data_IF_245638981040
#
_entry.id   IF_245638981040
#
_cell.length_a   1.000
_cell.length_b   1.000
_cell.length_c   1.000
_cell.angle_alpha   90.00
_cell.angle_beta   90.00
_cell.angle_gamma   90.00
#
_symmetry.space_group_name_H-M   'P 1'
#
loop_
_entity.id
_entity.type
_entity.pdbx_description
1 polymer ?
#
# COMPACT_ATOMS: atom_id res chain seq x y z
N UNK A 1 -8.01 -32.58 -5.44
CA UNK A 1 -8.81 -31.68 -5.67
C UNK A 1 -8.88 -30.26 -6.72
N UNK A 2 -9.46 -30.11 -8.06
CA UNK A 2 -9.28 -29.41 -8.85
C UNK A 2 -9.92 -27.49 -8.31
N UNK A 3 -9.32 -26.70 -8.94
CA UNK A 3 -9.41 -25.34 -8.32
C UNK A 3 -10.92 -25.12 -9.56
N UNK A 4 -12.13 -24.93 -8.76
CA UNK A 4 -13.48 -24.16 -8.84
C UNK A 4 -13.58 -22.92 -9.78
N UNK A 5 -13.96 -22.88 -10.70
CA UNK A 5 -13.72 -21.58 -11.69
C UNK A 5 -15.30 -21.56 -11.07
N UNK A 6 -15.88 -20.50 -10.68
CA UNK A 6 -17.14 -19.98 -10.86
C UNK A 6 -17.05 -18.71 -11.11
N UNK A 7 -18.05 -18.50 -12.13
CA UNK A 7 -18.16 -17.05 -13.05
C UNK A 7 -19.24 -16.55 -12.24
N UNK A 8 -18.97 -15.19 -11.77
CA UNK A 8 -19.87 -14.23 -10.91
C UNK A 8 -20.08 -13.16 -11.59
N UNK A 9 -21.51 -12.73 -12.14
CA UNK A 9 -21.94 -11.46 -12.70
C UNK A 9 -21.81 -10.56 -11.67
N UNK A 10 -21.44 -9.01 -11.75
CA UNK A 10 -21.55 -8.31 -10.85
C UNK A 10 -22.21 -6.95 -11.73
N UNK A 11 -23.23 -6.22 -10.87
CA UNK A 11 -24.07 -5.50 -11.55
C UNK A 11 -23.30 -3.61 -11.51
N UNK A 12 -22.84 -2.98 -12.18
CA UNK A 12 -22.75 -1.66 -12.13
C UNK A 12 -24.04 -0.28 -12.14
N UNK A 13 -24.27 0.01 -11.43
CA UNK A 13 -25.91 0.99 -11.42
C UNK A 13 -25.26 2.11 -12.02
N UNK A 14 -24.75 2.37 -13.06
CA UNK A 14 -24.97 3.83 -14.13
C UNK A 14 -24.51 3.13 -15.63
N UNK A 15 -25.34 2.82 -16.62
CA UNK A 15 -25.21 2.57 -17.94
C UNK A 15 -25.16 0.85 -17.73
N UNK A 16 -26.90 0.60 -18.13
CA UNK A 16 -27.38 -0.10 -18.99
C UNK A 16 -26.25 -0.49 -20.63
N UNK A 17 -25.97 -1.70 -20.39
CA UNK A 17 -25.07 -2.00 -21.77
C UNK A 17 -23.64 -2.09 -21.50
N UNK A 18 -22.64 -2.57 -20.73
CA UNK A 18 -21.64 -3.03 -20.64
C UNK A 18 -21.58 -4.00 -19.36
N UNK A 19 -21.57 -5.31 -19.92
CA UNK A 19 -21.48 -6.24 -18.66
C UNK A 19 -19.79 -6.50 -18.82
N UNK A 20 -18.87 -5.99 -17.78
CA UNK A 20 -17.42 -6.79 -17.56
C UNK A 20 -17.82 -7.58 -16.57
N UNK A 21 -17.42 -9.05 -17.41
CA UNK A 21 -17.74 -10.48 -16.54
C UNK A 21 -16.07 -10.29 -15.78
N UNK A 22 -15.87 -10.25 -14.77
CA UNK A 22 -14.87 -10.63 -13.72
C UNK A 22 -14.94 -11.89 -13.91
N UNK A 23 -14.09 -12.78 -13.88
CA UNK A 23 -13.58 -14.36 -13.80
C UNK A 23 -13.27 -14.17 -12.69
N UNK A 24 -13.75 -14.58 -11.30
CA UNK A 24 -13.14 -14.93 -10.73
C UNK A 24 -12.68 -16.66 -10.64
N UNK A 25 -11.67 -16.71 -10.75
CA UNK A 25 -11.29 -18.12 -9.81
C UNK A 25 -11.57 -18.44 -8.46
N UNK A 26 -12.48 -18.93 -8.08
CA UNK A 26 -11.93 -19.42 -6.58
C UNK A 26 -10.71 -20.21 -6.39
N UNK A 27 -9.14 -19.55 -6.53
CA UNK A 27 -8.26 -20.42 -5.91
C UNK A 27 -8.22 -20.71 -5.13
N UNK A 28 -8.04 -21.95 -4.34
CA UNK A 28 -7.96 -21.81 -2.63
C UNK A 28 -6.28 -21.30 -2.47
N UNK A 29 -6.60 -20.66 -1.28
CA UNK A 29 -5.32 -19.62 -0.51
C UNK A 29 -5.50 -20.54 0.93
N UNK A 30 -3.98 -20.04 1.07
CA UNK A 30 -3.62 -21.10 2.51
C UNK A 30 -3.83 -19.99 4.00
N UNK A 31 -3.79 -18.78 3.23
CA UNK A 31 -4.34 -17.60 4.48
C UNK A 31 -5.48 -16.45 3.20
N UNK A 32 -6.33 -15.94 3.93
CA UNK A 32 -7.46 -14.94 3.55
C UNK A 32 -6.92 -13.82 4.47
N UNK A 33 -6.32 -13.03 4.20
CA UNK A 33 -6.57 -11.50 4.63
C UNK A 33 -8.14 -10.68 4.54
N UNK A 34 -8.58 -10.51 5.40
CA UNK A 34 -9.95 -9.38 5.97
C UNK A 34 -9.66 -8.36 6.12
N UNK A 35 -9.69 -7.23 5.01
CA UNK A 35 -9.03 -5.87 5.46
C UNK A 35 -10.06 -4.98 5.32
N UNK A 36 -10.26 -4.76 6.87
CA UNK A 36 -11.36 -3.64 7.06
C UNK A 36 -11.28 -2.58 6.92
N UNK A 37 -12.40 -1.38 6.29
CA UNK A 37 -12.49 -0.15 5.93
C UNK A 37 -11.55 0.51 7.21
N UNK A 38 -11.75 0.52 8.62
CA UNK A 38 -11.79 0.77 9.91
C UNK A 38 -10.24 0.58 10.28
N UNK A 39 -9.28 -0.15 9.25
CA UNK A 39 -7.90 -0.40 9.62
C UNK A 39 -7.53 -1.81 10.53
N UNK A 40 -8.54 -2.28 10.92
CA UNK A 40 -8.35 -3.90 11.47
C UNK A 40 -8.24 -5.03 10.17
N UNK A 41 -7.47 -5.99 10.34
CA UNK A 41 -7.25 -6.60 9.24
C UNK A 41 -7.17 -8.38 9.83
N UNK A 42 -8.51 -8.80 9.57
CA UNK A 42 -8.62 -10.15 9.94
C UNK A 42 -7.69 -11.03 9.30
N UNK A 43 -7.26 -12.18 9.61
CA UNK A 43 -7.04 -13.15 8.90
C UNK A 43 -7.56 -14.96 8.97
N UNK A 44 -7.21 -15.61 7.89
CA UNK A 44 -7.74 -16.89 8.49
C UNK A 44 -7.00 -17.61 7.61
N UNK A 45 -6.62 -18.60 8.55
CA UNK A 45 -5.66 -20.15 8.25
C UNK A 45 -6.43 -21.08 7.59
N UNK A 46 -5.94 -21.50 6.39
CA UNK A 46 -6.80 -22.57 6.11
C UNK A 46 -6.00 -23.88 5.56
N UNK A 47 -5.85 -24.84 5.76
CA UNK A 47 -5.58 -26.33 5.78
C UNK A 47 -5.99 -26.44 3.76
N UNK A 48 -5.27 -26.26 2.97
CA UNK A 48 -5.28 -26.54 1.57
C UNK A 48 -5.08 -28.18 1.24
N UNK A 49 -4.98 -28.74 1.95
CA UNK A 49 -4.54 -29.76 1.47
C UNK A 49 -5.21 -31.47 1.87
N UNK A 50 -6.33 -30.76 2.70
CA UNK A 50 -7.57 -31.49 2.82
C UNK A 50 -7.71 -33.09 3.16
N UNK A 51 -6.38 -33.15 3.59
CA UNK A 51 -5.72 -34.86 4.01
C UNK A 51 -6.73 -35.41 5.66
N UNK A 52 -7.41 -34.40 6.12
CA UNK A 52 -8.76 -34.55 6.96
C UNK A 52 -7.89 -34.61 8.62
N UNK A 53 -6.50 -34.39 8.29
CA UNK A 53 -5.58 -34.22 9.76
C UNK A 53 -5.60 -32.61 10.42
N UNK A 54 -6.10 -32.44 11.44
CA UNK A 54 -6.42 -31.25 12.40
C UNK A 54 -4.90 -30.91 12.32
N UNK A 55 -4.26 -29.31 11.63
CA UNK A 55 -3.15 -29.45 11.66
C UNK A 55 -3.16 -28.05 12.52
N UNK A 56 -1.76 -27.83 13.33
CA UNK A 56 -2.00 -26.76 14.44
C UNK A 56 -1.67 -25.53 13.92
N UNK A 57 -2.01 -24.23 14.51
CA UNK A 57 -2.11 -22.82 13.95
C UNK A 57 -0.49 -22.73 13.60
N UNK A 58 0.62 -23.31 13.82
CA UNK A 58 1.76 -23.14 13.75
C UNK A 58 2.00 -23.70 12.54
N UNK A 59 1.82 -24.62 12.71
CA UNK A 59 1.79 -25.75 11.19
C UNK A 59 1.31 -24.66 10.17
N UNK A 60 -0.02 -23.94 10.20
CA UNK A 60 -0.53 -23.31 9.24
C UNK A 60 -0.23 -22.28 8.85
N UNK A 61 0.64 -21.10 9.79
CA UNK A 61 1.50 -20.26 9.69
C UNK A 61 2.77 -20.27 8.69
N UNK A 62 3.27 -21.60 8.93
CA UNK A 62 4.23 -22.19 8.42
C UNK A 62 4.10 -22.55 7.10
N UNK A 63 2.92 -22.95 6.84
CA UNK A 63 2.69 -23.30 4.93
C UNK A 63 2.04 -22.65 4.00
N UNK A 64 2.13 -21.26 4.56
CA UNK A 64 1.57 -20.17 3.87
C UNK A 64 2.07 -19.90 2.19
N UNK A 65 1.60 -20.37 1.66
CA UNK A 65 2.43 -20.64 -0.12
C UNK A 65 0.91 -19.40 -0.77
N UNK A 66 -0.17 -18.85 -0.57
CA UNK A 66 -1.09 -18.02 -1.52
C UNK A 66 -1.70 -17.59 -0.52
N UNK A 67 -2.14 -16.25 -0.93
CA UNK A 67 -2.69 -15.36 -0.37
C UNK A 67 -4.18 -14.78 -0.76
N UNK A 68 -4.89 -14.50 0.10
CA UNK A 68 -6.20 -13.79 -0.56
C UNK A 68 -6.54 -12.77 -0.24
N UNK A 69 -6.77 -11.38 -0.79
CA UNK A 69 -6.97 -9.98 -0.49
C UNK A 69 -8.93 -10.56 -0.05
N UNK A 70 -9.11 -9.59 0.59
CA UNK A 70 -10.68 -9.32 0.86
C UNK A 70 -11.17 -8.22 1.26
N UNK A 71 -11.28 -6.58 0.44
CA UNK A 71 -11.66 -5.85 1.39
C UNK A 71 -13.03 -5.96 1.84
N UNK A 72 -13.55 -5.19 2.82
CA UNK A 72 -14.90 -4.98 3.49
C UNK A 72 -14.75 -3.41 3.74
N UNK A 73 -15.69 -2.60 2.64
CA UNK A 73 -16.07 -1.36 2.35
C UNK A 73 -16.82 -0.88 4.27
N UNK A 74 -17.19 0.44 3.70
CA UNK A 74 -18.12 0.96 5.00
C UNK A 74 -18.89 0.82 5.42
N UNK A 75 -19.74 -0.01 4.74
CA UNK A 75 -21.16 -0.85 4.96
C UNK A 75 -20.63 -2.32 5.29
N UNK A 76 -19.81 -2.66 5.30
CA UNK A 76 -19.51 -4.06 4.73
C UNK A 76 -19.69 -4.94 3.78
N UNK A 77 -19.75 -4.39 2.21
CA UNK A 77 -19.23 -5.18 1.05
C UNK A 77 -18.21 -5.65 1.40
N UNK A 78 -18.56 -6.88 0.57
CA UNK A 78 -16.66 -7.45 0.48
C UNK A 78 -16.59 -7.46 -1.01
N UNK A 79 -15.29 -7.16 -1.23
CA UNK A 79 -14.61 -6.70 -2.17
C UNK A 79 -13.09 -8.13 -2.67
N UNK A 80 -13.54 -9.10 -3.18
CA UNK A 80 -12.62 -10.22 -3.53
C UNK A 80 -11.47 -9.04 -4.20
N UNK A 81 -10.46 -8.88 -4.16
CA UNK A 81 -9.33 -7.84 -4.66
C UNK A 81 -8.34 -9.02 -5.19
N UNK A 82 -8.27 -10.10 -5.00
CA UNK A 82 -7.54 -10.93 -5.81
C UNK A 82 -6.72 -11.88 -4.86
N UNK A 83 -6.20 -13.33 -5.31
CA UNK A 83 -5.38 -14.40 -4.91
C UNK A 83 -4.22 -14.91 -5.10
N UNK A 84 -2.50 -14.10 -4.66
CA UNK A 84 -1.68 -14.49 -5.14
C UNK A 84 -0.71 -15.03 -4.31
N UNK A 85 0.09 -15.44 -5.19
CA UNK A 85 1.66 -16.79 -4.55
C UNK A 85 2.40 -15.83 -3.59
N UNK A 86 2.66 -16.58 -3.04
CA UNK A 86 3.63 -16.39 -1.80
C UNK A 86 4.46 -16.65 -1.97
N UNK A 87 6.07 -15.94 -2.42
CA UNK A 87 7.20 -16.35 -2.47
C UNK A 87 7.70 -16.54 -1.05
N UNK A 88 7.80 -17.69 -0.95
CA UNK A 88 8.52 -18.29 0.73
C UNK A 88 10.25 -18.18 0.57
N UNK A 89 11.08 -17.58 1.86
CA UNK A 89 12.05 -17.71 2.04
C UNK A 89 12.73 -17.73 3.64
N UNK A 90 13.71 -18.32 3.65
CA UNK A 90 14.24 -18.32 5.06
C UNK A 90 14.78 -16.82 5.51
N UNK A 91 13.52 -16.83 7.03
CA UNK A 91 14.32 -15.97 7.72
C UNK A 91 15.71 -15.64 7.78
N UNK A 92 16.88 -14.84 7.57
CA UNK A 92 18.24 -14.57 7.85
C UNK A 92 18.14 -13.66 9.06
N UNK A 93 17.53 -12.74 9.18
CA UNK A 93 17.50 -11.59 9.83
C UNK A 93 17.04 -11.84 11.68
N UNK A 94 17.83 -11.63 12.62
CA UNK A 94 17.73 -11.58 13.70
C UNK A 94 16.51 -10.92 14.60
N UNK A 95 16.36 -9.70 13.78
CA UNK A 95 15.76 -8.80 14.48
C UNK A 95 14.23 -8.61 13.92
N UNK A 96 13.62 -9.45 12.80
CA UNK A 96 12.27 -10.28 12.29
C UNK A 96 11.71 -11.08 12.93
N UNK A 97 10.43 -10.67 13.25
CA UNK A 97 9.42 -11.66 13.35
C UNK A 97 8.25 -11.61 12.30
N UNK A 98 7.91 -12.26 11.58
CA UNK A 98 6.73 -12.54 10.99
C UNK A 98 5.39 -11.99 11.80
N UNK A 99 4.41 -11.36 11.18
CA UNK A 99 3.63 -10.59 12.49
C UNK A 99 2.45 -11.81 12.43
N UNK A 100 1.75 -12.72 11.73
CA UNK A 100 1.18 -13.78 12.08
C UNK A 100 1.79 -14.59 13.00
N UNK A 101 3.04 -14.80 13.10
CA UNK A 101 4.30 -15.79 14.14
C UNK A 101 4.50 -17.22 13.27
N UNK A 102 4.97 -16.78 11.81
CA UNK A 102 5.39 -18.20 11.18
C UNK A 102 6.93 -17.99 11.44
N UNK A 103 8.00 -18.67 10.76
CA UNK A 103 8.78 -18.45 10.97
C UNK A 103 9.90 -18.06 9.87
N UNK A 104 9.25 -17.99 8.88
CA UNK A 104 10.02 -17.57 7.12
C UNK A 104 9.32 -15.86 6.80
N UNK A 105 9.63 -15.77 5.66
CA UNK A 105 9.87 -14.40 5.19
C UNK A 105 8.55 -14.51 4.01
N UNK A 106 7.42 -14.17 4.20
CA UNK A 106 6.22 -14.28 2.71
C UNK A 106 6.12 -13.23 2.19
N UNK A 107 6.35 -13.09 0.69
CA UNK A 107 6.46 -12.44 0.17
C UNK A 107 5.45 -12.26 -1.28
N UNK A 108 4.85 -11.37 -1.48
CA UNK A 108 4.11 -11.36 -2.92
C UNK A 108 4.46 -10.60 -3.91
N UNK A 109 5.11 -10.65 -5.19
CA UNK A 109 5.43 -9.91 -6.13
C UNK A 109 4.46 -8.59 -6.61
N UNK A 110 4.48 -7.46 -5.71
CA UNK A 110 3.30 -6.44 -6.21
C UNK A 110 3.17 -5.91 -7.41
N UNK A 111 4.52 -6.25 -8.76
CA UNK A 111 4.26 -5.88 -9.61
C UNK A 111 3.69 -7.07 -10.55
N UNK A 112 3.98 -7.85 -10.20
CA UNK A 112 3.55 -9.22 -10.84
C UNK A 112 1.71 -9.60 -10.98
N UNK A 113 1.24 -8.83 -9.63
CA UNK A 113 -0.02 -9.22 -8.76
C UNK A 113 -0.99 -7.72 -8.60
N UNK A 114 -0.42 -6.97 -8.21
CA UNK A 114 -0.94 -5.93 -7.69
C UNK A 114 -1.53 -4.57 -8.59
N UNK A 115 -2.05 -4.45 -9.62
CA UNK A 115 -2.25 -3.37 -10.60
C UNK A 115 -3.71 -2.54 -10.32
N UNK A 116 -4.71 -3.24 -10.55
CA UNK A 116 -5.71 -2.47 -10.12
C UNK A 116 -6.95 -3.70 -9.79
N UNK A 117 -7.84 -2.85 -9.08
CA UNK A 117 -9.49 -2.93 -8.59
C UNK A 117 -10.68 -1.61 -9.22
N UNK A 118 -11.65 -2.63 -9.37
CA UNK A 118 -12.57 -1.39 -9.29
C UNK A 118 -13.84 -2.20 -9.39
N UNK A 119 -14.80 -1.88 -8.65
CA UNK A 119 -15.85 -2.24 -8.28
C UNK A 119 -17.12 -1.27 -8.00
N UNK A 120 -18.09 -0.07 -8.31
CA UNK A 120 -18.74 0.81 -8.06
C UNK A 120 -17.79 2.00 -7.87
N UNK A 121 -17.97 2.63 -6.41
CA UNK A 121 -17.26 3.48 -6.03
C UNK A 121 -15.99 2.96 -5.33
N UNK A 122 -15.85 1.95 -4.79
CA UNK A 122 -14.10 1.21 -4.58
C UNK A 122 -13.37 0.68 -5.90
N UNK A 123 -11.90 0.84 -5.25
CA UNK A 123 -11.20 0.77 -6.30
C UNK A 123 -9.48 1.38 -6.07
N UNK A 124 -9.09 1.27 -6.96
CA UNK A 124 -7.47 1.59 -7.08
C UNK A 124 -6.96 1.25 -8.43
N UNK A 125 -5.96 1.97 -8.41
CA UNK A 125 -4.61 1.68 -9.75
C UNK A 125 -3.50 1.78 -9.14
N UNK A 126 -2.46 1.00 -9.64
CA UNK A 126 -1.18 0.91 -8.90
C UNK A 126 -0.52 0.34 -10.25
N UNK A 127 0.63 1.46 -10.34
CA UNK A 127 1.80 1.10 -11.46
C UNK A 127 3.29 0.72 -10.79
N UNK A 128 3.37 -0.15 -11.13
CA UNK A 128 5.29 0.20 -10.95
C UNK A 128 6.42 -0.12 -11.66
N UNK A 129 7.22 0.79 -11.04
CA UNK A 129 8.87 1.23 -11.70
C UNK A 129 9.76 0.45 -10.82
N UNK A 130 9.43 -0.20 -10.15
CA UNK A 130 10.59 -1.11 -9.61
C UNK A 130 11.40 -2.18 -9.72
N UNK A 131 12.62 -2.58 -9.88
CA UNK A 131 13.25 -3.62 -9.89
C UNK A 131 12.96 -4.43 -8.26
N UNK A 132 12.44 -4.08 -7.18
CA UNK A 132 12.55 -4.82 -6.19
C UNK A 132 10.78 -4.63 -5.19
N UNK A 133 10.23 -5.93 -6.10
CA UNK A 133 8.72 -5.72 -6.44
C UNK A 133 8.05 -6.19 -4.96
N UNK A 134 9.07 -6.75 -4.32
CA UNK A 134 8.46 -7.90 -2.93
C UNK A 134 8.43 -6.87 -1.85
N UNK A 135 6.60 -7.38 -1.65
CA UNK A 135 6.50 -6.86 -0.03
C UNK A 135 5.78 -8.08 0.64
N UNK A 136 6.18 -8.03 1.96
CA UNK A 136 5.34 -8.85 2.50
C UNK A 136 3.75 -9.30 2.76
N UNK A 137 3.61 -10.17 2.97
CA UNK A 137 1.92 -10.84 2.35
C UNK A 137 0.91 -9.87 3.36
N UNK A 138 1.27 -9.77 4.41
CA UNK A 138 0.39 -8.96 5.48
C UNK A 138 0.64 -7.80 5.33
N UNK A 139 1.76 -7.32 4.78
CA UNK A 139 2.22 -5.56 4.64
C UNK A 139 1.32 -5.59 3.31
N UNK A 140 1.45 -5.81 2.16
CA UNK A 140 0.39 -5.98 1.23
C UNK A 140 -0.82 -5.69 1.26
N UNK A 141 -1.53 -6.72 2.36
CA UNK A 141 -3.32 -6.59 3.05
C UNK A 141 -3.10 -4.93 3.51
N UNK A 142 -2.21 -4.39 4.22
CA UNK A 142 -2.43 -2.81 4.90
C UNK A 142 -2.47 -1.73 3.61
N UNK A 143 -1.90 -2.38 2.53
CA UNK A 143 -1.18 -1.37 1.01
C UNK A 143 -2.38 -1.47 0.83
N UNK A 144 -3.19 -2.33 0.11
CA UNK A 144 -4.06 -2.80 -0.64
C UNK A 144 -5.48 -1.74 0.34
N UNK A 145 -5.35 -1.73 1.56
CA UNK A 145 -6.31 -1.04 2.48
C UNK A 145 -5.98 0.44 2.35
N UNK A 146 -5.06 0.87 2.74
CA UNK A 146 -4.69 2.51 2.34
C UNK A 146 -4.89 2.94 0.72
N UNK A 147 -5.22 2.18 0.24
CA UNK A 147 -5.22 2.92 -1.14
C UNK A 147 -6.87 2.57 -1.24
N UNK A 148 -7.96 1.32 -1.36
CA UNK A 148 -8.55 1.51 -1.45
C UNK A 148 -9.70 1.90 -0.72
N UNK A 149 -9.23 2.31 0.58
CA UNK A 149 -10.14 3.78 1.72
C UNK A 149 -9.77 5.16 0.86
N UNK A 150 -9.04 5.26 -0.05
CA UNK A 150 -8.86 6.91 -0.84
C UNK A 150 -9.48 6.51 -1.87
N UNK A 151 -9.42 5.48 -2.68
CA UNK A 151 -9.69 5.33 -3.92
C UNK A 151 -9.60 5.77 -5.06
N UNK A 152 -7.55 6.17 -5.38
CA UNK A 152 -7.01 6.86 -6.01
C UNK A 152 -6.50 5.85 -7.13
N UNK A 153 -6.28 6.21 -8.45
CA UNK A 153 -5.79 5.46 -9.62
C UNK A 153 -4.64 6.07 -10.20
N UNK A 154 -4.13 6.58 -9.93
CA UNK A 154 -2.63 6.96 -10.14
C UNK A 154 -1.60 6.36 -9.23
N UNK A 155 -1.50 5.61 -8.14
CA UNK A 155 -0.58 5.21 -7.55
C UNK A 155 0.74 4.78 -8.08
N UNK A 156 2.29 4.76 -7.84
CA UNK A 156 3.32 4.27 -8.27
C UNK A 156 4.05 3.33 -7.31
N UNK A 157 4.43 2.32 -7.34
CA UNK A 157 5.26 1.46 -6.54
C UNK A 157 6.67 1.74 -6.66
N UNK A 158 7.23 2.14 -6.10
CA UNK A 158 8.62 2.28 -6.54
C UNK A 158 9.59 1.76 -5.47
N UNK A 159 9.14 0.88 -4.33
CA UNK A 159 9.90 -0.43 -4.41
C UNK A 159 9.67 -0.87 -2.77
N UNK A 160 10.40 -1.98 -2.83
CA UNK A 160 10.43 -2.88 -1.21
C UNK A 160 11.51 -4.07 -1.33
N UNK A 161 11.50 -5.33 -0.94
CA UNK A 161 12.60 -5.71 -1.11
C UNK A 161 12.85 -6.81 -2.46
N UNK A 162 13.96 -7.24 -2.50
CA UNK A 162 13.84 -8.70 -3.58
C UNK A 162 13.04 -9.80 -2.53
N UNK A 163 13.54 -11.02 -3.50
CA UNK A 163 12.55 -12.07 -3.40
C UNK A 163 12.87 -13.00 -2.60
N UNK A 164 14.35 -12.62 -1.84
CA UNK A 164 14.87 -13.14 -0.95
C UNK A 164 14.54 -12.57 0.54
N UNK A 165 14.06 -11.08 0.76
CA UNK A 165 13.28 -10.38 1.78
C UNK A 165 14.90 -9.46 1.78
N UNK A 166 15.37 -9.29 1.16
CA UNK A 166 16.63 -8.31 1.22
C UNK A 166 16.68 -7.41 0.88
N UNK A 167 17.35 -5.89 1.50
CA UNK A 167 16.82 -4.49 1.13
C UNK A 167 18.25 -4.68 -0.11
N UNK A 168 17.64 -4.59 -1.26
CA UNK A 168 18.69 -4.59 -2.49
C UNK A 168 19.22 -2.62 -2.08
N UNK A 169 20.44 -2.40 -2.95
CA UNK A 169 21.57 -1.23 -2.86
C UNK A 169 20.67 -0.49 -3.67
N UNK A 170 20.80 0.93 -2.85
CA UNK A 170 21.37 1.22 -1.96
C UNK A 170 20.61 1.51 -0.51
N UNK A 171 19.57 1.16 -0.65
CA UNK A 171 18.94 0.95 0.59
C UNK A 171 19.34 -0.13 1.29
N UNK A 172 18.82 0.32 2.93
CA UNK A 172 19.40 -0.90 4.14
C UNK A 172 18.15 -1.42 4.43
N UNK A 173 17.11 -1.07 4.92
CA UNK A 173 15.93 -1.21 5.42
C UNK A 173 14.75 -1.83 4.63
N UNK A 174 15.02 -1.63 3.45
CA UNK A 174 13.75 -2.92 2.94
C UNK A 174 14.06 -4.12 3.36
N UNK A 175 14.42 -4.60 4.68
CA UNK A 175 14.39 -6.25 5.03
C UNK A 175 13.15 -6.27 5.29
N UNK A 176 12.89 -8.15 4.70
CA UNK A 176 11.33 -8.59 5.33
C UNK A 176 10.14 -8.40 4.25
N UNK A 177 10.36 -6.87 3.35
CA UNK A 177 9.35 -6.34 2.75
C UNK A 177 8.05 -5.33 3.52
N UNK A 178 8.82 -5.46 4.60
CA UNK A 178 7.65 -4.96 5.31
C UNK A 178 7.92 -2.88 5.37
N UNK A 179 9.03 -2.55 4.90
CA UNK A 179 8.91 -1.22 4.23
C UNK A 179 8.90 -1.16 3.06
N UNK A 180 8.17 0.13 2.48
CA UNK A 180 8.00 0.46 0.85
C UNK A 180 8.24 1.44 0.58
N UNK A 181 8.17 1.97 -0.72
CA UNK A 181 8.44 3.07 -1.44
C UNK A 181 7.59 3.26 -2.13
N UNK A 182 6.58 5.05 -1.84
CA UNK A 182 5.84 5.12 -2.93
C UNK A 182 6.07 6.30 -3.37
N UNK A 183 5.93 6.56 -4.87
CA UNK A 183 6.18 7.96 -5.44
C UNK A 183 4.76 8.76 -4.93
N UNK A 184 5.31 9.92 -4.60
CA UNK A 184 4.18 10.99 -4.22
C UNK A 184 2.88 11.49 -5.37
N UNK A 185 1.85 11.84 -4.32
CA UNK A 185 0.26 11.83 -5.69
C UNK A 185 0.62 13.12 -6.05
N UNK A 186 0.35 13.06 -7.17
CA UNK A 186 0.19 14.80 -8.21
C UNK A 186 -1.08 15.18 -8.23
N UNK A 187 -1.25 16.27 -8.76
CA UNK A 187 -2.94 16.99 -9.01
C UNK A 187 -2.99 17.12 -10.05
N UNK A 188 -2.13 16.49 -11.27
CA UNK A 188 -2.44 15.92 -12.59
C UNK A 188 -2.90 14.47 -12.80
N UNK A 189 -2.66 13.90 -11.50
CA UNK A 189 -3.15 12.37 -11.74
C UNK A 189 -2.40 11.69 -12.23
N UNK A 190 -1.40 11.70 -12.59
CA UNK A 190 0.06 11.15 -13.71
C UNK A 190 0.36 9.96 -13.34
N UNK A 191 0.43 10.04 -11.66
CA UNK A 191 1.35 8.64 -11.25
C UNK A 191 2.62 9.05 -11.19
N UNK A 192 3.15 10.04 -12.60
CA UNK A 192 4.74 10.69 -12.92
C UNK A 192 5.49 11.02 -11.79
N UNK A 193 6.87 11.31 -11.73
CA UNK A 193 7.69 11.57 -10.74
C UNK A 193 7.33 13.13 -9.97
N UNK A 194 7.53 13.07 -8.80
CA UNK A 194 7.85 14.49 -8.02
C UNK A 194 8.99 14.39 -7.06
N UNK A 195 9.65 15.94 -7.38
CA UNK A 195 11.18 16.03 -6.68
C UNK A 195 10.71 17.14 -5.58
N UNK A 196 10.21 17.33 -4.21
CA UNK A 196 9.90 18.01 -3.95
C UNK A 196 11.48 19.34 -3.17
N UNK A 197 12.39 18.96 -3.36
CA UNK A 197 13.24 20.17 -4.01
C UNK A 197 13.67 20.56 -5.00
N UNK A 198 12.15 20.80 -5.66
CA UNK A 198 12.19 21.78 -6.78
C UNK A 198 10.86 22.31 -6.90
N UNK A 199 10.95 23.72 -7.54
CA UNK A 199 9.97 24.50 -7.24
C UNK A 199 8.84 24.29 -8.43
N UNK A 200 8.81 23.46 -9.20
CA UNK A 200 8.19 23.31 -10.79
C UNK A 200 6.63 22.70 -10.31
N UNK A 201 5.72 23.35 -10.96
CA UNK A 201 4.22 22.73 -10.86
C UNK A 201 4.30 21.43 -12.06
N UNK A 202 4.63 21.53 -12.92
CA UNK A 202 4.77 20.39 -14.27
C UNK A 202 5.91 19.73 -14.53
N UNK A 203 6.07 18.56 -15.33
CA UNK A 203 7.36 18.23 -15.52
C UNK A 203 7.29 16.76 -15.33
N UNK A 204 8.54 16.38 -15.70
CA UNK A 204 8.85 14.90 -15.51
C UNK A 204 10.15 14.83 -15.05
N UNK A 205 10.59 15.13 -13.49
CA UNK A 205 9.58 15.11 -12.57
C UNK A 205 9.04 16.65 -12.37
N UNK A 206 7.90 16.96 -11.81
CA UNK A 206 7.38 18.11 -11.01
C UNK A 206 8.18 18.35 -9.65
N UNK A 207 7.61 19.68 -8.97
CA UNK A 207 7.78 19.75 -8.10
C UNK A 207 7.25 20.08 -7.03
N UNK A 208 7.27 20.52 -5.57
CA UNK A 208 6.46 20.58 -4.52
C UNK A 208 5.11 21.21 -4.99
N UNK A 209 5.25 22.29 -6.03
CA UNK A 209 4.17 22.71 -6.49
C UNK A 209 3.51 21.58 -7.49
N UNK A 210 3.51 20.85 -7.90
CA UNK A 210 2.76 19.57 -8.32
C UNK A 210 2.18 18.95 -7.61
N UNK A 211 2.88 18.31 -6.45
CA UNK A 211 2.54 17.42 -5.44
C UNK A 211 0.56 18.16 -4.60
N UNK A 212 0.09 16.91 -5.02
CA UNK A 212 -1.32 16.83 -4.72
C UNK A 212 -1.14 16.66 -2.93
N UNK A 213 -1.29 17.80 -1.68
CA UNK A 213 -1.24 17.59 -0.77
C UNK A 213 -2.30 17.52 -0.03
N UNK A 214 -3.17 17.21 -0.73
CA UNK A 214 -4.87 16.64 0.30
C UNK A 214 -4.98 15.44 -0.22
N UNK A 215 -4.94 14.69 -1.16
CA UNK A 215 -4.54 13.36 -1.65
C UNK A 215 -4.08 12.85 -0.81
N UNK A 216 -2.71 13.45 -0.57
CA UNK A 216 -1.70 12.79 -0.33
C UNK A 216 -1.60 13.14 1.44
N UNK A 217 -2.03 13.53 1.97
CA UNK A 217 -2.72 13.74 2.92
C UNK A 217 -3.36 12.89 4.18
N UNK A 218 -4.42 12.31 3.32
CA UNK A 218 -5.57 11.47 3.37
C UNK A 218 -4.80 10.26 2.82
N UNK A 219 -4.47 9.76 2.08
CA UNK A 219 -3.10 8.60 1.84
C UNK A 219 -2.87 8.53 3.03
N UNK A 220 -1.43 9.24 3.39
CA UNK A 220 -0.71 9.05 4.81
C UNK A 220 -1.75 8.82 6.08
N UNK A 221 -3.20 9.21 6.13
CA UNK A 221 -3.98 8.88 7.27
C UNK A 221 -4.22 7.72 6.74
N UNK A 222 -4.60 7.21 6.05
CA UNK A 222 -5.10 5.64 5.56
C UNK A 222 -4.03 4.89 6.04
N UNK A 223 -2.54 4.99 5.70
CA UNK A 223 -1.42 4.12 6.34
C UNK A 223 -1.20 4.50 7.36
N UNK A 224 -0.92 5.63 7.83
CA UNK A 224 -1.51 5.02 9.43
C UNK A 224 -2.42 4.35 9.88
N UNK A 225 -3.45 4.21 9.52
CA UNK A 225 -5.08 3.64 9.91
C UNK A 225 -4.23 1.96 9.83
N UNK A 226 -4.08 1.70 9.02
CA UNK A 226 -3.36 0.19 8.22
C UNK A 226 -1.31 0.21 9.28
N UNK A 227 -1.67 0.61 9.85
CA UNK A 227 -0.11 0.03 10.75
C UNK A 227 1.45 1.07 10.53
N UNK A 228 1.25 1.53 9.22
CA UNK A 228 2.36 2.17 9.30
C UNK A 228 2.53 3.43 10.50
N UNK A 229 3.43 2.78 10.92
CA UNK A 229 3.48 4.26 12.37
C UNK A 229 4.52 5.35 12.34
N UNK A 230 6.07 5.50 10.91
CA UNK A 230 6.40 6.31 10.39
C UNK A 230 6.40 6.12 8.91
N UNK A 231 5.86 7.38 8.52
CA UNK A 231 6.37 7.40 6.82
C UNK A 231 6.91 8.45 7.21
N UNK A 232 8.62 8.32 6.05
CA UNK A 232 9.61 9.28 5.54
C UNK A 232 8.70 10.14 4.40
N UNK A 233 9.15 11.22 4.72
CA UNK A 233 9.63 12.01 3.59
C UNK A 233 10.41 13.46 3.22
N UNK A 234 10.29 14.60 2.10
CA UNK A 234 11.14 15.40 2.11
C UNK A 234 10.16 16.93 2.85
N UNK A 235 10.79 17.62 3.36
CA UNK A 235 10.01 18.76 4.04
C UNK A 235 10.13 19.90 3.53
N UNK A 236 9.65 19.38 1.99
CA UNK A 236 9.86 21.26 1.12
C UNK A 236 9.48 22.48 1.99
N UNK A 237 8.83 22.56 2.91
CA UNK A 237 8.23 24.18 3.31
C UNK A 237 9.65 24.20 4.94
N UNK A 238 10.57 23.50 5.26
CA UNK A 238 11.26 23.88 5.91
C UNK A 238 12.52 24.62 5.41
N UNK A 239 12.42 25.67 6.15
CA UNK A 239 13.77 26.71 5.71
C UNK A 239 15.51 26.33 5.90
N UNK A 240 15.13 25.40 7.30
CA UNK A 240 16.55 24.67 8.15
C UNK A 240 16.72 23.62 6.83
N UNK A 241 15.94 22.64 6.75
CA UNK A 241 16.22 21.67 6.41
C UNK A 241 16.24 20.94 4.58
N UNK A 242 15.45 22.18 4.35
CA UNK A 242 14.88 22.48 2.69
C UNK A 242 15.20 23.91 2.30
N UNK A 243 16.83 24.36 2.62
CA UNK A 243 16.95 26.01 2.47
C UNK A 243 16.36 26.26 1.05
N UNK A 244 16.27 25.93 0.02
CA UNK A 244 16.04 25.99 -1.42
C UNK A 244 14.93 25.98 -1.83
N UNK A 245 14.14 25.01 -1.39
CA UNK A 245 12.46 25.28 -1.42
C UNK A 245 12.09 25.76 -0.13
N UNK A 246 12.30 25.83 0.53
CA UNK A 246 11.70 26.32 2.02
C UNK A 246 11.49 27.81 2.06
N UNK A 247 12.47 28.07 1.15
CA UNK A 247 12.54 29.99 1.04
C UNK A 247 11.33 30.10 -0.02
N UNK A 248 11.21 29.62 -0.95
CA UNK A 248 10.13 29.95 -1.77
C UNK A 248 8.90 29.34 -1.52
N UNK A 249 9.07 28.28 -0.40
CA UNK A 249 7.86 28.02 0.25
C UNK A 249 6.73 29.40 0.80
N UNK A 250 7.81 29.89 2.16
CA UNK A 250 7.39 30.79 2.86
C UNK A 250 7.05 32.04 2.36
N UNK A 251 7.57 31.84 1.28
CA UNK A 251 6.88 33.71 0.13
C UNK A 251 5.74 32.93 -0.38
N UNK A 252 5.44 31.93 -0.94
CA UNK A 252 4.47 31.99 -1.51
C UNK A 252 3.33 31.40 -0.40
N UNK A 253 3.45 30.85 0.69
CA UNK A 253 2.78 30.67 1.47
C UNK A 253 2.08 32.29 2.48
N UNK A 254 2.80 33.19 2.20
CA UNK A 254 2.44 34.72 2.70
C UNK A 254 0.89 34.98 1.75
N UNK A 255 1.58 35.19 0.87
CA UNK A 255 0.42 35.30 -0.66
C UNK A 255 -1.11 34.41 -0.60
N UNK A 256 -0.56 32.81 -0.51
CA UNK A 256 -1.50 32.08 -0.57
C UNK A 256 -2.57 32.42 1.27
N UNK A 257 -1.78 32.95 1.97
CA UNK A 257 -3.18 32.98 3.29
C UNK A 257 -3.72 34.08 3.03
N UNK A 258 -2.91 34.94 2.21
CA UNK A 258 -3.85 35.94 2.01
C UNK A 258 -5.16 35.94 1.22
N UNK A 259 -4.99 35.38 0.30
CA UNK A 259 -5.95 34.66 -0.60
C UNK A 259 -7.10 33.92 0.07
N UNK A 260 -6.37 33.09 1.15
CA UNK A 260 -7.23 31.96 2.10
C UNK A 260 -7.42 32.36 3.38
N UNK A 261 -8.13 33.17 4.13
CA UNK A 261 -7.64 34.14 5.08
C UNK A 261 -8.39 33.20 6.59
N UNK A 262 -9.65 31.85 6.00
CA UNK A 262 -10.34 31.17 6.74
C UNK A 262 -9.59 30.06 6.80
N UNK A 263 -8.25 29.54 6.30
CA UNK A 263 -7.68 28.50 6.49
C UNK A 263 -6.81 28.16 7.24
N UNK A 264 -7.15 27.58 8.53
CA UNK A 264 -5.53 27.63 9.54
C UNK A 264 -4.65 27.04 9.00
N UNK A 265 -5.07 25.49 8.74
CA UNK A 265 -4.08 24.76 8.65
C UNK A 265 -2.81 25.01 7.06
N UNK A 266 -1.80 24.82 7.60
CA UNK A 266 -0.76 24.84 6.18
C UNK A 266 -0.72 23.88 5.62
N UNK A 267 -0.72 24.16 4.17
CA UNK A 267 -0.82 22.78 3.04
C UNK A 267 0.68 21.81 2.64
N UNK A 268 0.86 21.76 3.84
CA UNK A 268 2.43 20.73 3.88
C UNK A 268 2.06 19.43 4.18
N UNK A 269 2.26 18.57 3.96
CA UNK A 269 2.27 17.02 4.41
C UNK A 269 2.35 16.88 5.74
N UNK A 270 1.39 16.18 6.21
CA UNK A 270 1.02 15.97 7.43
C UNK A 270 1.36 13.97 7.82
N UNK A 271 1.87 13.55 9.21
CA UNK A 271 1.60 12.57 9.86
C UNK A 271 3.43 12.02 8.60
N UNK A 272 3.77 12.48 8.52
CA UNK A 272 5.24 12.58 7.92
C UNK A 272 6.28 12.78 8.97
N UNK A 273 7.70 12.19 9.00
CA UNK A 273 8.84 12.60 9.40
C UNK A 273 10.21 13.13 8.48
N UNK A 274 10.57 14.30 8.79
CA UNK A 274 11.87 14.26 7.59
C UNK A 274 12.83 13.84 7.42
N UNK A 275 13.00 13.23 6.46
CA UNK A 275 14.61 12.58 6.01
C UNK A 275 15.09 12.64 4.61
N UNK A 276 16.27 13.52 4.46
CA UNK A 276 17.00 13.68 3.48
C UNK A 276 17.22 12.64 2.45
N UNK A 277 17.32 13.00 1.61
CA UNK A 277 17.20 12.21 0.25
C UNK A 277 15.77 11.56 -0.42
N UNK A 278 14.72 12.20 0.65
CA UNK A 278 13.44 11.49 0.26
C UNK A 278 12.60 12.42 -0.22
N UNK A 279 13.32 13.23 -1.19
CA UNK A 279 12.85 14.29 -2.37
C UNK A 279 11.58 13.05 -3.30
N UNK A 280 11.62 11.99 -3.27
CA UNK A 280 11.49 11.70 -4.70
C UNK A 280 10.12 10.57 -4.56
N UNK A 281 10.16 10.04 -3.24
CA UNK A 281 8.88 9.19 -2.74
C UNK A 281 8.69 9.41 -1.11
N UNK A 282 7.95 8.86 -0.77
CA UNK A 282 7.19 8.70 0.56
C UNK A 282 8.15 7.22 0.75
N UNK A 283 8.53 6.97 2.40
CA UNK A 283 9.48 5.40 2.69
C UNK A 283 8.56 4.84 3.88
N UNK A 284 7.95 3.74 3.78
CA UNK A 284 6.61 3.69 4.03
C UNK A 284 7.37 2.70 5.55
N UNK A 285 7.62 2.86 7.07
CA UNK A 285 8.50 1.71 8.05
C UNK A 285 7.45 1.93 8.89
N UNK A 286 8.15 0.82 10.14
CA UNK A 286 7.90 0.47 11.59
C UNK A 286 6.07 0.34 11.28
N UNK A 287 6.23 -0.87 10.53
CA UNK A 287 4.86 -1.48 10.60
C UNK A 287 4.63 -2.66 11.31
N UNK A 288 3.17 -2.16 12.19
CA UNK A 288 2.55 -2.44 12.91
C UNK A 288 0.93 -2.75 12.76
N UNK A 289 0.26 -3.14 11.94
CA UNK A 289 -1.19 -3.33 11.90
C UNK A 289 -1.75 -4.05 13.40
N UNK A 290 -3.41 -3.48 12.85
CA UNK A 290 -4.13 -4.14 14.24
C UNK A 290 -4.63 -5.38 13.51
N UNK A 291 -4.08 -6.50 14.12
CA UNK A 291 -4.75 -8.05 13.47
C UNK A 291 -5.68 -8.66 14.63
N UNK A 292 -6.53 -9.33 14.09
CA UNK A 292 -7.51 -10.47 14.43
C UNK A 292 -7.29 -11.86 14.00
N UNK A 293 -7.31 -12.74 14.57
CA UNK A 293 -7.95 -13.89 14.30
C UNK A 293 -8.69 -14.44 14.11
N UNK A 294 -9.27 -15.13 12.78
CA UNK A 294 -10.70 -15.47 12.24
C UNK A 294 -10.54 -16.69 12.73
N UNK A 295 -11.87 -16.87 13.75
CA UNK A 295 -12.00 -18.18 14.08
C UNK A 295 -13.16 -19.04 12.90
N UNK A 296 -12.78 -20.22 12.18
CA UNK A 296 -13.40 -21.11 11.32
C UNK A 296 -14.48 -21.37 12.43
#
# INVERSE_FOLDING_TARGET
>A
MKDIVKTTSGYTSKNEKKIKEQKITRVKSSVEYHIYHNGVIGYKLIDDTGNGTKKTERVLKNSRNKAKYIYHDSLGTQHEIGTYTIVVTENTFSDYKDKLGGDKIYLINISDNVSSYSSGDVGFTLTSNTTRPYANDLTTASLLGAMLNTGYTDFTFNGGSNNKGESPSPSKTHKNGTNLDLRYLRKDESGGSVYLDKNDETGEPCGWKGLDVERQNKFNEALVLFGWKSIKAWEYWDSINSPTTGKVWNEWYSEWQKAHPSVIDKPVLKNVEHLVNHNHHIHLQKYNPTLELLKI
#
